data_IF_847541719538
#
_entry.id   IF_847541719538
#
_cell.length_a   1.000
_cell.length_b   1.000
_cell.length_c   1.000
_cell.angle_alpha   90.00
_cell.angle_beta   90.00
_cell.angle_gamma   90.00
#
_symmetry.space_group_name_H-M   'P 1'
#
loop_
_entity.id
_entity.type
_entity.pdbx_description
1 polymer ?
#
# COMPACT_ATOMS: atom_id res chain seq x y z
N UNK A 1 -20.75 1.93 2.59
CA UNK A 1 -20.42 2.02 4.27
C UNK A 1 -18.66 2.45 4.09
N UNK A 2 -18.89 3.27 5.59
CA UNK A 2 -17.43 3.51 6.18
C UNK A 2 -17.26 2.38 6.57
N UNK A 3 -15.26 1.88 6.53
CA UNK A 3 -15.00 1.10 7.19
C UNK A 3 -14.51 1.64 8.32
N UNK A 4 -14.12 1.12 9.70
CA UNK A 4 -14.23 1.30 10.44
C UNK A 4 -13.34 0.17 11.29
N UNK A 5 -11.80 0.98 11.97
CA UNK A 5 -11.21 0.18 12.35
C UNK A 5 -11.40 -0.49 13.76
N UNK A 6 -11.78 -2.25 14.19
CA UNK A 6 -11.92 -2.48 15.56
C UNK A 6 -11.21 -2.54 16.26
N UNK A 7 -11.64 -2.35 17.86
CA UNK A 7 -10.72 -2.41 19.01
C UNK A 7 -9.68 -4.07 18.45
N UNK A 8 -9.99 -5.13 18.03
CA UNK A 8 -9.59 -5.90 17.77
C UNK A 8 -8.38 -6.07 16.66
N UNK A 9 -8.73 -4.97 16.01
CA UNK A 9 -7.61 -5.08 14.81
C UNK A 9 -6.63 -4.25 15.23
N UNK A 10 -6.51 -3.16 16.10
CA UNK A 10 -5.84 -2.23 16.91
C UNK A 10 -4.72 -3.33 17.52
N UNK A 11 -5.40 -3.95 18.51
CA UNK A 11 -4.85 -5.74 19.35
C UNK A 11 -4.07 -6.17 18.74
N UNK A 12 -4.40 -6.90 17.47
CA UNK A 12 -3.68 -7.60 16.68
C UNK A 12 -2.50 -7.14 15.92
N UNK A 13 -3.09 -5.57 15.48
CA UNK A 13 -1.71 -5.22 14.60
C UNK A 13 -0.42 -4.96 15.61
N UNK A 14 -0.78 -4.34 17.20
CA UNK A 14 0.45 -3.89 17.93
C UNK A 14 1.18 -5.27 18.65
N UNK A 15 0.07 -6.39 18.48
CA UNK A 15 0.64 -7.45 18.96
C UNK A 15 1.76 -8.27 17.79
N UNK A 16 1.59 -8.01 16.49
CA UNK A 16 2.19 -9.01 15.40
C UNK A 16 2.89 -7.84 14.67
N UNK A 17 2.81 -6.59 15.00
CA UNK A 17 3.58 -5.68 13.93
C UNK A 17 2.64 -5.24 12.69
N UNK A 18 1.35 -6.03 12.13
CA UNK A 18 0.81 -6.26 10.98
C UNK A 18 -0.62 -6.64 10.98
N UNK A 19 -0.89 -6.64 9.72
CA UNK A 19 -2.55 -6.95 9.75
C UNK A 19 -2.73 -7.26 8.62
N UNK A 20 -3.63 -7.84 8.30
CA UNK A 20 -3.94 -8.04 6.39
C UNK A 20 -5.70 -7.77 6.39
N UNK A 21 -6.16 -6.82 5.55
CA UNK A 21 -7.55 -6.57 5.62
C UNK A 21 -7.88 -7.27 4.05
N UNK A 22 -8.89 -8.05 4.08
CA UNK A 22 -9.38 -8.32 2.75
C UNK A 22 -10.33 -7.30 2.60
N UNK A 23 -10.56 -6.83 1.13
CA UNK A 23 -11.76 -6.20 0.14
C UNK A 23 -11.43 -4.70 0.42
N UNK A 24 -9.86 -4.52 1.15
CA UNK A 24 -10.00 -2.69 1.06
C UNK A 24 -10.02 -2.24 0.45
N UNK A 25 -9.94 -2.76 -1.16
CA UNK A 25 -10.53 -1.73 -2.92
C UNK A 25 -10.88 -2.73 -3.25
N UNK A 26 -12.21 -2.42 -3.92
CA UNK A 26 -13.35 -3.16 -5.18
C UNK A 26 -12.11 -3.68 -6.19
N UNK A 27 -12.56 -4.63 -6.98
CA UNK A 27 -12.39 -4.96 -7.64
C UNK A 27 -11.73 -4.29 -9.03
N UNK A 28 -13.14 -3.26 -9.18
CA UNK A 28 -12.78 -2.22 -10.24
C UNK A 28 -11.90 -1.01 -9.91
N UNK A 29 -11.49 -0.82 -8.79
CA UNK A 29 -10.96 0.16 -8.73
C UNK A 29 -9.32 -0.25 -8.28
N UNK A 30 -9.27 -1.48 -8.14
CA UNK A 30 -7.96 -2.37 -8.63
C UNK A 30 -7.88 -2.45 -10.48
N UNK A 31 -8.54 -2.85 -10.79
CA UNK A 31 -8.60 -2.61 -12.22
C UNK A 31 -8.02 -1.54 -12.75
N UNK A 32 -8.64 -0.46 -12.67
CA UNK A 32 -8.55 0.63 -13.21
C UNK A 32 -7.29 1.57 -12.46
N UNK A 33 -6.58 0.96 -11.43
CA UNK A 33 -5.32 1.72 -10.93
C UNK A 33 -4.38 0.65 -11.62
N UNK A 34 -4.59 -0.53 -11.65
CA UNK A 34 -3.39 -1.44 -12.23
C UNK A 34 -3.27 -0.91 -14.18
N UNK A 35 -4.48 -0.80 -14.91
CA UNK A 35 -4.51 -0.13 -16.23
C UNK A 35 -3.28 1.10 -16.30
N UNK A 36 -4.11 2.00 -15.75
CA UNK A 36 -3.19 3.30 -15.03
C UNK A 36 -1.45 2.75 -15.02
N UNK A 37 -1.32 1.99 -14.26
CA UNK A 37 0.48 1.78 -14.02
C UNK A 37 1.52 1.37 -14.99
N UNK A 38 0.23 0.47 -15.51
CA UNK A 38 0.91 -0.43 -16.90
C UNK A 38 0.81 0.66 -18.10
N UNK A 39 -0.35 1.45 -18.18
CA UNK A 39 -0.19 2.21 -19.20
C UNK A 39 0.91 3.34 -19.09
N UNK A 40 1.35 3.90 -17.91
CA UNK A 40 2.24 4.98 -17.55
C UNK A 40 3.56 4.21 -17.80
N UNK A 41 4.24 3.01 -17.37
CA UNK A 41 5.08 2.58 -17.73
C UNK A 41 5.83 2.24 -19.48
N UNK A 42 4.66 1.91 -19.48
CA UNK A 42 4.56 1.29 -21.23
C UNK A 42 5.06 2.27 -21.83
N UNK A 43 4.26 3.78 -21.55
CA UNK A 43 5.13 5.19 -22.29
C UNK A 43 6.35 5.57 -21.64
N UNK A 44 6.68 5.33 -20.31
CA UNK A 44 8.12 5.69 -19.90
C UNK A 44 8.92 5.19 -20.44
N UNK A 45 8.80 3.90 -20.98
CA UNK A 45 10.15 2.94 -20.36
C UNK A 45 9.82 1.34 -21.66
N UNK A 46 10.77 1.11 -21.97
CA UNK A 46 10.50 -0.04 -23.01
C UNK A 46 11.25 -1.84 -22.04
N UNK A 47 11.87 -0.82 -20.98
CA UNK A 47 11.99 -2.12 -19.69
C UNK A 47 11.01 -1.69 -18.45
N UNK A 48 10.87 -2.22 -17.48
CA UNK A 48 10.41 -2.29 -15.80
C UNK A 48 11.19 -2.28 -15.19
N UNK A 49 12.09 -1.46 -15.06
CA UNK A 49 13.23 -1.46 -13.88
C UNK A 49 12.97 -0.41 -13.14
N UNK A 50 13.35 -1.06 -12.33
CA UNK A 50 12.36 -0.47 -10.50
C UNK A 50 12.38 1.05 -10.56
N UNK A 51 13.48 1.85 -11.41
CA UNK A 51 13.15 3.46 -11.08
C UNK A 51 12.20 3.74 -11.54
N UNK A 52 11.62 3.28 -12.81
CA UNK A 52 10.28 3.81 -13.01
C UNK A 52 8.58 3.31 -12.57
N UNK A 53 9.54 2.52 -11.62
CA UNK A 53 7.73 2.12 -10.35
C UNK A 53 8.02 2.83 -9.07
N UNK A 54 8.83 3.13 -8.93
CA UNK A 54 9.02 4.22 -7.57
C UNK A 54 8.22 5.71 -7.72
N UNK A 55 7.58 6.19 -6.43
CA UNK A 55 7.23 7.65 -6.52
C UNK A 55 6.07 7.62 -7.69
N UNK A 56 5.33 7.19 -7.92
CA UNK A 56 4.18 6.83 -9.46
C UNK A 56 3.36 7.77 -8.90
N UNK A 57 2.73 8.18 -7.35
CA UNK A 57 2.28 8.78 -6.55
C UNK A 57 2.48 10.60 -7.31
N UNK A 58 3.45 11.16 -8.06
CA UNK A 58 3.89 12.07 -8.16
C UNK A 58 2.96 12.14 -9.49
N UNK A 59 3.09 10.97 -10.63
CA UNK A 59 2.97 10.94 -11.77
C UNK A 59 1.48 10.62 -12.16
N UNK A 60 1.05 9.63 -11.23
CA UNK A 60 -0.31 9.29 -11.31
C UNK A 60 -1.28 9.35 -10.35
N UNK A 61 -1.84 10.73 -10.58
CA UNK A 61 -3.08 10.98 -9.28
C UNK A 61 -3.96 10.28 -8.78
N UNK A 62 -4.41 8.81 -9.30
CA UNK A 62 -5.40 8.08 -8.96
C UNK A 62 -5.00 7.14 -7.72
N UNK A 63 -3.73 7.33 -7.53
CA UNK A 63 -3.23 6.44 -6.16
C UNK A 63 -3.30 7.40 -4.82
N UNK A 64 -3.28 8.85 -5.31
CA UNK A 64 -3.49 9.77 -3.89
C UNK A 64 -5.24 9.64 -4.15
N UNK A 65 -5.95 9.40 -4.95
CA UNK A 65 -7.37 9.24 -4.96
C UNK A 65 -7.73 8.13 -4.16
N UNK A 66 -6.71 6.89 -4.15
CA UNK A 66 -7.42 5.60 -3.56
C UNK A 66 -7.23 5.92 -2.09
N UNK A 67 -6.00 6.41 -2.06
CA UNK A 67 -5.38 6.62 -0.65
C UNK A 67 -6.87 7.47 0.12
N UNK A 68 -6.60 8.81 -0.66
CA UNK A 68 -7.95 9.58 0.05
C UNK A 68 -9.08 9.01 0.17
N UNK A 69 -9.94 8.44 -0.72
CA UNK A 69 -11.20 7.72 -0.93
C UNK A 69 -11.48 6.66 0.06
N UNK A 70 -10.33 5.95 0.30
CA UNK A 70 -10.65 4.61 1.03
C UNK A 70 -10.34 4.81 2.61
N UNK A 71 -9.33 6.21 2.87
CA UNK A 71 -8.97 7.10 4.53
C UNK A 71 -8.05 6.24 4.69
N UNK A 72 -6.82 5.85 3.75
CA UNK A 72 -5.67 4.66 4.17
C UNK A 72 -4.65 5.19 4.68
N UNK A 73 -4.62 6.33 5.04
CA UNK A 73 -3.35 7.35 6.01
C UNK A 73 -4.17 7.39 7.28
N UNK A 74 -5.46 7.80 7.43
CA UNK A 74 -6.32 7.59 8.46
C UNK A 74 -6.02 6.09 9.27
N UNK A 75 -6.28 5.15 8.77
CA UNK A 75 -6.32 3.76 8.95
C UNK A 75 -4.69 3.73 9.29
N UNK A 76 -3.70 3.84 8.68
CA UNK A 76 -2.16 3.97 9.00
C UNK A 76 -2.31 4.88 10.47
N UNK A 77 -2.74 5.84 10.41
CA UNK A 77 -2.32 6.72 11.82
C UNK A 77 -3.07 5.98 13.41
N UNK A 78 -3.88 5.60 12.68
CA UNK A 78 -4.82 4.83 13.72
C UNK A 78 -3.89 3.67 14.50
N UNK A 79 -3.76 2.55 13.88
CA UNK A 79 -2.58 1.73 13.34
C UNK A 79 -1.66 1.90 14.37
N UNK A 80 -0.80 2.76 14.25
CA UNK A 80 0.59 3.29 15.00
C UNK A 80 0.14 4.27 15.71
N UNK A 81 -0.68 4.79 16.31
CA UNK A 81 -1.19 6.02 17.14
C UNK A 81 -0.47 6.97 16.47
N UNK A 82 -0.05 7.96 15.73
CA UNK A 82 0.06 8.67 15.48
C UNK A 82 -0.67 9.71 14.75
N UNK A 83 -0.62 10.93 15.24
CA UNK A 83 -1.81 12.08 15.16
C UNK A 83 -2.05 12.84 13.37
N UNK A 84 -0.76 12.17 12.19
CA UNK A 84 -1.01 12.72 10.95
C UNK A 84 -0.10 11.57 10.53
N UNK A 85 -0.50 11.00 9.67
CA UNK A 85 0.64 10.38 8.41
C UNK A 85 0.30 11.43 7.04
N UNK A 86 1.15 11.05 5.65
CA UNK A 86 1.38 11.17 4.50
C UNK A 86 1.76 9.80 3.80
N UNK A 87 1.26 9.95 2.64
CA UNK A 87 2.03 9.21 1.51
C UNK A 87 3.33 10.02 0.80
N UNK A 88 4.14 9.63 1.22
CA UNK A 88 5.81 10.08 0.94
C UNK A 88 6.72 8.98 -0.22
N UNK A 89 5.79 7.90 0.26
CA UNK A 89 6.50 6.88 -1.22
C UNK A 89 5.74 6.00 -1.65
N UNK A 90 5.97 5.28 -2.77
CA UNK A 90 4.83 4.12 -2.87
C UNK A 90 5.85 3.61 -4.47
N UNK A 91 5.89 2.14 -4.52
CA UNK A 91 6.55 1.09 -5.11
C UNK A 91 5.55 0.16 -5.98
N UNK A 92 5.78 -0.05 -7.43
CA UNK A 92 4.95 -0.49 -8.02
C UNK A 92 5.54 -2.46 -7.94
N UNK A 93 5.22 -3.23 -7.23
CA UNK A 93 6.01 -5.07 -6.85
C UNK A 93 5.27 -5.49 -7.66
N UNK A 94 6.07 -6.74 -8.27
CA UNK A 94 5.90 -8.05 -8.76
C UNK A 94 6.09 -8.97 -7.74
N UNK A 95 5.97 -10.40 -8.47
CA UNK A 95 6.13 -11.40 -7.89
C UNK A 95 7.70 -11.52 -7.56
N UNK A 96 8.40 -12.37 -6.40
CA UNK A 96 9.54 -12.59 -6.11
C UNK A 96 10.47 -11.81 -6.10
N UNK A 97 10.08 -10.46 -6.19
CA UNK A 97 10.53 -8.94 -5.90
C UNK A 97 10.91 -8.72 -4.56
N UNK A 98 11.89 -8.35 -3.38
CA UNK A 98 12.46 -8.27 -2.21
C UNK A 98 11.60 -7.10 -1.64
N UNK A 99 10.49 -6.55 -0.98
CA UNK A 99 9.65 -5.23 -0.81
C UNK A 99 10.74 -4.94 0.06
N UNK A 100 11.01 -3.35 -0.15
CA UNK A 100 12.60 -3.07 0.67
C UNK A 100 11.49 -2.42 1.92
N UNK A 101 12.74 -3.03 2.64
CA UNK A 101 12.25 -2.43 4.54
C UNK A 101 12.52 -1.07 4.25
N UNK A 102 11.26 -0.42 5.11
CA UNK A 102 11.37 1.32 5.22
C UNK A 102 11.57 1.72 6.72
N UNK A 103 12.16 2.92 6.84
CA UNK A 103 11.86 3.81 8.13
C UNK A 103 10.44 4.42 8.21
N UNK A 104 9.62 4.24 7.60
CA UNK A 104 8.77 5.14 7.68
C UNK A 104 7.64 4.37 8.69
N UNK A 105 6.98 5.20 9.38
CA UNK A 105 6.12 4.78 10.15
C UNK A 105 5.06 3.88 9.96
N UNK A 106 4.16 3.41 9.00
CA UNK A 106 3.33 2.21 8.67
C UNK A 106 3.75 2.30 7.20
N UNK A 107 3.63 0.82 6.68
CA UNK A 107 3.57 0.70 5.11
C UNK A 107 2.57 -0.37 5.13
N UNK A 108 1.98 -0.38 3.68
CA UNK A 108 0.45 -0.97 3.17
C UNK A 108 1.17 -1.25 1.78
N UNK A 109 0.74 -2.90 1.17
CA UNK A 109 0.95 -3.20 0.48
C UNK A 109 -0.52 -3.65 -0.11
N UNK A 110 -0.64 -3.11 -0.88
CA UNK A 110 -2.37 -3.31 -1.74
C UNK A 110 -2.11 -4.10 -2.64
N UNK A 111 -2.77 -5.54 -2.99
CA UNK A 111 -2.99 -6.19 -3.75
C UNK A 111 -3.79 -5.91 -4.74
N UNK A 112 -2.91 -5.65 -6.25
CA UNK A 112 -4.08 -5.12 -7.57
C UNK A 112 -4.76 -6.15 -8.29
N UNK A 113 -3.65 -7.31 -8.45
CA UNK A 113 -4.21 -8.14 -9.22
C UNK A 113 -3.99 -9.84 -8.49
N UNK A 114 -4.33 -10.54 -9.05
CA UNK A 114 -4.91 -12.34 -8.52
C UNK A 114 -6.31 -12.79 -7.66
N UNK A 115 -5.93 -13.63 -7.24
CA UNK A 115 -7.26 -14.16 -6.29
C UNK A 115 -7.66 -13.28 -4.78
N UNK A 116 -6.45 -12.33 -4.43
CA UNK A 116 -6.60 -11.68 -3.34
C UNK A 116 -6.31 -10.26 -3.75
N UNK A 117 -6.83 -9.91 -5.00
CA UNK A 117 -7.36 -8.57 -6.08
C UNK A 117 -8.21 -7.85 -4.29
N UNK A 118 -8.02 -5.88 -4.32
CA UNK A 118 -8.22 -5.74 -3.17
C UNK A 118 -7.84 -5.65 -1.98
N UNK A 119 -7.31 -6.76 -1.73
CA UNK A 119 -6.45 -7.09 0.05
C UNK A 119 -5.25 -6.45 0.04
N UNK A 120 -5.50 -5.59 1.09
CA UNK A 120 -4.18 -4.99 1.97
C UNK A 120 -3.79 -5.50 3.24
N UNK A 121 -2.01 -5.26 3.39
CA UNK A 121 -1.79 -5.53 4.42
C UNK A 121 -0.91 -4.28 4.97
N UNK A 122 -1.26 -4.11 6.34
CA UNK A 122 -0.82 -2.97 7.04
C UNK A 122 0.46 -3.57 7.55
N UNK A 123 1.60 -2.67 8.17
CA UNK A 123 3.16 -3.52 8.49
C UNK A 123 4.02 -2.58 8.91
N UNK A 124 4.59 -2.63 10.30
CA UNK A 124 5.82 -1.79 10.36
C UNK A 124 6.71 -2.85 10.45
N UNK A 125 8.71 -2.64 9.98
CA UNK A 125 9.12 -3.10 10.04
C UNK A 125 9.78 -3.80 8.43
N UNK A 126 10.12 -5.27 8.61
CA UNK A 126 10.51 -5.95 7.45
C UNK A 126 8.87 -6.42 6.54
N UNK A 127 8.93 -6.86 5.85
CA UNK A 127 7.48 -7.04 5.28
C UNK A 127 7.14 -8.61 5.61
N UNK A 128 5.88 -8.59 6.48
CA UNK A 128 5.79 -10.20 6.82
C UNK A 128 5.27 -10.98 5.79
N UNK A 129 6.67 -11.58 5.32
CA UNK A 129 6.46 -12.79 4.01
C UNK A 129 5.25 -13.95 4.32
N UNK A 130 5.35 -13.95 5.59
CA UNK A 130 4.77 -15.49 6.15
C UNK A 130 2.65 -15.24 5.58
N UNK A 131 2.59 -14.13 5.98
CA UNK A 131 1.26 -13.80 5.93
C UNK A 131 0.64 -13.62 4.23
N UNK A 132 1.27 -13.43 3.36
CA UNK A 132 0.86 -13.52 2.02
C UNK A 132 2.15 -13.44 1.46
N UNK A 133 2.87 -13.89 0.44
CA UNK A 133 3.59 -13.70 -0.82
C UNK A 133 2.41 -13.54 -1.94
N UNK A 134 3.02 -12.93 -3.24
CA UNK A 134 3.01 -12.36 -4.81
C UNK A 134 2.94 -13.60 -5.17
N UNK A 135 1.88 -13.94 -5.85
CA UNK A 135 1.98 -15.08 -6.79
C UNK A 135 2.14 -14.73 -8.15
N UNK A 136 2.80 -15.57 -9.13
CA UNK A 136 2.58 -15.57 -10.31
C UNK A 136 2.04 -15.29 -10.95
N UNK A 137 2.13 -13.66 -12.14
CA UNK A 137 0.75 -12.82 -12.34
C UNK A 137 0.02 -11.87 -11.81
N UNK A 138 0.63 -11.82 -10.73
CA UNK A 138 -0.11 -10.82 -9.67
C UNK A 138 0.70 -9.54 -9.40
N UNK A 139 0.17 -8.68 -9.43
CA UNK A 139 1.15 -7.62 -9.08
C UNK A 139 0.53 -6.60 -7.73
N UNK A 140 1.26 -5.97 -6.81
CA UNK A 140 0.76 -4.82 -5.72
C UNK A 140 1.39 -3.48 -5.92
N UNK A 141 0.88 -2.43 -4.83
CA UNK A 141 1.25 -1.08 -4.40
C UNK A 141 1.56 -1.53 -3.49
N UNK A 142 2.95 -0.70 -3.21
CA UNK A 142 3.70 -0.37 -1.37
C UNK A 142 3.58 0.82 -1.71
N UNK A 143 2.84 1.27 -0.61
CA UNK A 143 2.67 2.77 -0.15
C UNK A 143 2.91 2.75 1.36
N UNK A 144 4.35 3.65 1.38
CA UNK A 144 4.84 4.04 2.41
C UNK A 144 4.58 5.07 3.10
N UNK A 145 3.97 5.57 4.83
CA UNK A 145 3.02 6.76 5.15
C UNK A 145 3.98 6.85 6.28
N UNK A 146 4.45 8.35 6.44
CA UNK A 146 5.08 8.73 7.50
C UNK A 146 4.82 10.20 7.98
N UNK A 147 4.77 9.79 9.44
CA UNK A 147 4.57 11.36 10.17
C UNK A 147 6.03 12.56 9.92
N UNK A 148 6.85 12.45 9.23
CA UNK A 148 8.35 13.39 9.06
C UNK A 148 7.43 14.77 7.55
N UNK A 149 7.73 15.38 8.93
CA UNK A 149 6.90 16.78 8.31
C UNK A 149 5.83 17.27 8.66
N UNK A 150 5.48 16.49 9.78
CA UNK A 150 4.02 16.69 10.46
C UNK A 150 4.58 17.08 12.12
N UNK A 151 3.96 18.21 12.78
CA UNK A 151 4.39 18.54 14.13
C UNK A 151 3.59 17.11 15.12
N UNK A 152 4.68 17.09 15.62
CA UNK A 152 4.09 15.88 16.94
C UNK A 152 3.46 16.60 17.77
N UNK A 153 2.16 16.28 18.27
CA UNK A 153 1.44 17.76 19.10
C UNK A 153 0.82 16.32 20.33
#
# INVERSE_FOLDING_TARGET
MRPTLHLQHLRYFHNHGSILFEALLTIKDCFLLEAKLQNFIGRASKDNAIRWRENLFRSIPEINGVVRKRHLASFAEELVHRPRLSLIRDLWVFPGEVIPEGEEDCMLLLILSGNHIGSGIFFVGPYPSDLYKLENGTTALLLAFSSIGHPVI
#
